data_IF_571971845713
#
_entry.id   IF_571971845713
#
_cell.length_a   1.000
_cell.length_b   1.000
_cell.length_c   1.000
_cell.angle_alpha   90.00
_cell.angle_beta   90.00
_cell.angle_gamma   90.00
#
_symmetry.space_group_name_H-M   'P 1'
#
loop_
_entity.id
_entity.type
_entity.pdbx_description
1 polymer ?
#
# COMPACT_ATOMS: atom_id res chain seq x y z
N UNK A 1 17.87 -8.10 -5.86
CA UNK A 1 17.61 -7.43 -4.04
C UNK A 1 16.42 -6.52 -4.91
N UNK A 2 15.96 -6.20 -3.70
CA UNK A 2 15.24 -5.25 -3.78
C UNK A 2 15.31 -4.47 -4.44
N UNK A 3 17.29 -3.89 -3.73
CA UNK A 3 17.82 -2.38 -5.09
C UNK A 3 18.12 -2.60 -6.27
N UNK A 4 17.62 -3.66 -6.62
CA UNK A 4 17.53 -4.13 -8.57
C UNK A 4 16.33 -3.26 -9.17
N UNK A 5 15.09 -3.21 -8.24
CA UNK A 5 13.94 -2.71 -8.58
C UNK A 5 14.06 -2.07 -9.54
N UNK A 6 14.82 -0.42 -9.45
CA UNK A 6 14.11 0.22 -10.56
C UNK A 6 15.09 0.16 -12.02
N UNK A 7 16.46 -0.69 -11.89
CA UNK A 7 17.32 -0.70 -12.88
C UNK A 7 15.84 -1.65 -13.28
N UNK A 8 16.46 -2.80 -12.69
CA UNK A 8 14.80 -4.47 -13.90
C UNK A 8 13.51 -3.40 -14.65
N UNK A 9 12.77 -2.79 -13.76
CA UNK A 9 12.05 -1.65 -13.96
C UNK A 9 12.48 -1.02 -15.19
N UNK A 10 13.58 -0.11 -15.45
CA UNK A 10 13.76 0.35 -16.42
C UNK A 10 14.08 -0.76 -17.99
N UNK A 11 15.08 -1.44 -17.45
CA UNK A 11 15.43 -2.50 -18.93
C UNK A 11 13.83 -3.06 -19.39
N UNK A 12 12.83 -2.83 -18.44
CA UNK A 12 11.39 -3.52 -18.88
C UNK A 12 10.23 -2.82 -19.52
N UNK A 13 10.75 -1.17 -19.53
CA UNK A 13 10.07 -0.43 -19.13
C UNK A 13 8.71 -0.66 -18.88
N UNK A 14 9.10 -0.51 -17.41
CA UNK A 14 7.95 -0.35 -16.37
C UNK A 14 8.30 0.90 -15.63
N UNK A 15 6.77 1.26 -15.38
CA UNK A 15 6.45 2.95 -14.78
C UNK A 15 6.55 2.57 -12.83
N UNK A 16 5.50 1.71 -12.96
CA UNK A 16 5.26 1.24 -11.71
C UNK A 16 5.05 -0.24 -11.61
N UNK A 17 5.37 -0.81 -10.16
CA UNK A 17 4.79 -2.01 -9.77
C UNK A 17 3.79 -2.31 -8.81
N UNK A 18 2.76 -2.87 -8.69
CA UNK A 18 1.41 -3.06 -7.83
C UNK A 18 1.19 -4.34 -7.40
N UNK A 19 2.03 -4.59 -5.60
CA UNK A 19 1.35 -5.47 -4.73
C UNK A 19 -0.21 -5.73 -3.89
N UNK A 20 -0.97 -6.55 -4.29
CA UNK A 20 -2.24 -6.11 -3.44
C UNK A 20 -2.40 -7.83 -3.00
N UNK A 21 -3.00 -7.23 -1.42
CA UNK A 21 -3.70 -8.87 -1.48
C UNK A 21 -3.02 -8.53 0.21
N UNK A 22 -3.65 -9.95 1.12
CA UNK A 22 -2.87 -9.86 1.88
C UNK A 22 -1.54 -10.42 2.80
N UNK A 23 -0.67 -10.25 3.23
CA UNK A 23 0.56 -11.01 3.10
C UNK A 23 0.39 -12.95 3.58
N UNK A 24 -0.53 -13.10 4.01
CA UNK A 24 -1.23 -14.49 3.74
C UNK A 24 -0.83 -15.31 2.79
N UNK A 25 0.24 -16.15 2.28
CA UNK A 25 0.41 -16.83 0.81
C UNK A 25 0.69 -15.90 -0.23
N UNK A 26 0.83 -14.78 0.33
CA UNK A 26 1.54 -13.37 -0.88
C UNK A 26 3.27 -13.69 -0.42
N UNK A 27 4.00 -14.42 -1.22
CA UNK A 27 5.39 -14.48 -1.26
C UNK A 27 5.44 -13.05 -1.32
N UNK A 28 5.28 -12.09 -2.54
CA UNK A 28 5.63 -11.15 -3.20
C UNK A 28 5.49 -9.74 -1.87
N UNK A 29 4.67 -9.86 -1.43
CA UNK A 29 4.22 -9.32 -0.36
C UNK A 29 5.38 -9.02 0.90
N UNK A 30 4.94 -10.72 1.35
CA UNK A 30 6.44 -10.92 2.06
C UNK A 30 7.77 -10.43 2.07
N UNK A 31 7.81 -10.95 0.59
CA UNK A 31 9.58 -10.08 0.29
C UNK A 31 9.54 -8.41 0.60
N UNK A 32 8.70 -7.55 -0.11
CA UNK A 32 8.40 -6.49 -0.20
C UNK A 32 8.61 -5.92 1.34
N UNK A 33 7.79 -6.37 2.44
CA UNK A 33 7.31 -6.00 3.49
C UNK A 33 8.31 -6.38 4.96
N UNK A 34 9.40 -7.45 4.15
CA UNK A 34 10.12 -8.06 5.22
C UNK A 34 9.34 -9.21 6.17
N UNK A 35 8.67 -9.25 5.66
CA UNK A 35 7.78 -10.56 6.59
C UNK A 35 6.13 -10.15 7.52
N UNK A 36 5.94 -8.73 7.06
CA UNK A 36 5.21 -7.63 8.18
C UNK A 36 3.62 -8.69 8.01
N UNK A 37 2.92 -8.64 8.75
CA UNK A 37 1.56 -9.94 9.13
C UNK A 37 0.28 -8.41 8.63
N UNK A 38 -0.04 -8.54 7.78
CA UNK A 38 -0.33 -7.16 6.72
C UNK A 38 -1.84 -7.80 6.16
N UNK A 39 -3.30 -7.10 6.60
CA UNK A 39 -4.67 -7.34 5.43
C UNK A 39 -4.63 -6.41 4.82
N UNK A 40 -5.48 -6.83 3.52
CA UNK A 40 -5.94 -5.70 2.99
C UNK A 40 -4.77 -4.40 2.76
N UNK A 41 -3.94 -5.07 2.43
CA UNK A 41 -2.56 -3.90 1.75
C UNK A 41 -2.18 -3.84 0.73
N UNK A 42 -1.43 -3.04 0.29
CA UNK A 42 -1.23 -2.68 -0.68
C UNK A 42 0.41 -2.12 -0.94
N UNK A 43 1.10 -2.53 -1.91
CA UNK A 43 2.62 -1.82 -2.06
C UNK A 43 2.36 -1.74 -3.61
N UNK A 44 3.17 -0.06 -3.31
CA UNK A 44 3.65 0.84 -4.78
C UNK A 44 4.60 0.70 -4.91
N UNK A 45 5.25 0.51 -6.12
CA UNK A 45 6.98 1.27 -6.41
C UNK A 45 6.45 1.83 -7.50
N UNK A 46 7.55 3.16 -7.64
CA UNK A 46 7.34 3.64 -9.06
C UNK A 46 8.78 3.48 -9.19
N UNK A 47 8.80 3.72 -10.45
CA UNK A 47 10.26 3.51 -11.02
C UNK A 47 11.31 5.03 -10.57
N UNK A 48 12.39 4.65 -9.57
CA UNK A 48 12.88 5.69 -8.71
C UNK A 48 12.08 6.44 -8.09
N UNK A 49 11.07 5.86 -7.57
CA UNK A 49 10.43 6.44 -6.50
C UNK A 49 10.71 5.48 -5.29
N UNK A 50 10.11 6.02 -3.89
CA UNK A 50 10.38 5.19 -2.72
C UNK A 50 9.38 3.54 -3.23
N UNK A 51 9.72 2.43 -2.25
CA UNK A 51 8.58 1.36 -2.36
C UNK A 51 7.80 2.14 -1.03
N UNK A 52 6.30 2.30 -1.15
CA UNK A 52 5.30 2.84 -0.56
C UNK A 52 4.27 2.01 -0.20
N UNK A 53 4.38 1.38 1.16
CA UNK A 53 2.92 0.50 1.62
C UNK A 53 1.80 1.42 1.76
N UNK A 54 0.39 1.34 1.36
CA UNK A 54 -0.64 1.35 1.80
C UNK A 54 -1.38 0.22 3.04
N UNK A 55 -1.92 0.67 4.06
CA UNK A 55 -2.29 0.49 4.56
C UNK A 55 -3.60 0.52 5.81
N UNK A 56 -4.00 -0.47 6.01
CA UNK A 56 -5.46 0.44 7.05
C UNK A 56 -5.14 0.65 8.25
N UNK A 57 -5.92 1.49 9.23
CA UNK A 57 -5.28 2.21 10.52
C UNK A 57 -5.26 1.16 11.87
N UNK A 58 -5.76 0.15 11.16
CA UNK A 58 -5.55 -1.51 12.71
C UNK A 58 -3.95 -1.58 12.28
N UNK A 59 -3.11 -2.01 11.15
CA UNK A 59 -1.96 -2.32 10.55
C UNK A 59 -0.92 -1.43 11.35
N UNK A 60 -0.99 0.06 11.34
CA UNK A 60 -0.14 0.82 11.55
C UNK A 60 1.31 0.51 12.32
N UNK A 61 1.32 -0.24 13.59
CA UNK A 61 2.69 0.00 14.22
C UNK A 61 2.85 -1.23 13.44
N UNK A 62 2.67 -2.04 12.55
CA UNK A 62 3.29 -3.64 12.05
C UNK A 62 3.78 -2.75 10.64
N UNK A 63 3.02 -1.71 10.26
CA UNK A 63 3.37 -1.66 8.63
C UNK A 63 4.92 -0.44 9.23
N UNK A 64 4.45 0.20 10.89
CA UNK A 64 6.12 0.97 10.97
C UNK A 64 7.27 0.30 10.91
N UNK A 65 7.04 -0.99 11.67
CA UNK A 65 8.04 -1.81 11.35
C UNK A 65 9.04 -2.51 9.87
N UNK A 66 8.17 -1.77 8.96
CA UNK A 66 8.43 -2.56 7.16
C UNK A 66 9.89 -1.69 7.03
N UNK A 67 9.39 -0.53 7.54
CA UNK A 67 10.70 0.51 7.19
C UNK A 67 10.50 1.03 5.82
N UNK A 68 8.90 0.95 5.34
CA UNK A 68 8.86 1.17 3.80
C UNK A 68 8.26 3.05 4.16
N UNK A 69 8.37 3.58 3.07
CA UNK A 69 7.19 4.90 3.06
C UNK A 69 5.80 4.04 3.39
N UNK A 70 4.84 5.22 4.27
CA UNK A 70 3.91 4.45 4.87
C UNK A 70 2.61 5.81 4.36
N UNK A 71 1.45 5.16 3.63
CA UNK A 71 0.22 5.85 3.74
C UNK A 71 -0.80 5.01 4.91
N UNK A 72 -1.35 5.68 5.49
CA UNK A 72 -2.88 5.13 6.38
C UNK A 72 -3.96 5.69 5.46
N UNK A 73 -4.71 4.42 4.77
CA UNK A 73 -5.66 4.80 3.89
C UNK A 73 -6.81 5.07 4.85
N UNK A 74 -6.74 5.11 6.03
CA UNK A 74 -8.01 5.04 6.88
C UNK A 74 -7.99 6.73 7.36
N UNK A 75 -6.78 7.06 7.60
CA UNK A 75 -6.19 8.91 7.80
C UNK A 75 -6.65 9.57 6.49
N UNK A 76 -6.32 9.24 5.28
CA UNK A 76 -6.20 9.81 3.96
C UNK A 76 -7.27 10.11 3.27
N UNK A 77 -8.70 8.68 3.57
CA UNK A 77 -9.82 8.67 3.17
C UNK A 77 -10.49 8.07 4.43
N UNK A 78 -10.57 9.04 5.50
CA UNK A 78 -11.85 8.93 6.42
C UNK A 78 -12.96 8.40 5.70
N UNK A 79 -14.07 7.63 5.97
CA UNK A 79 -15.04 6.98 5.91
C UNK A 79 -16.26 7.89 6.10
N UNK A 80 -16.09 7.97 7.19
CA UNK A 80 -16.80 8.86 8.06
C UNK A 80 -17.00 10.26 7.76
N UNK A 81 -16.18 10.72 7.53
CA UNK A 81 -15.80 12.51 6.93
C UNK A 81 -16.37 12.66 5.64
N UNK A 82 -16.21 11.34 4.80
CA UNK A 82 -16.51 11.25 3.49
C UNK A 82 -18.53 11.07 3.22
N UNK A 83 -18.73 10.45 4.34
CA UNK A 83 -19.61 10.17 4.16
C UNK A 83 -20.55 11.31 4.66
N UNK A 84 -20.10 12.03 5.90
CA UNK A 84 -20.88 13.18 6.21
C UNK A 84 -20.76 14.31 5.40
N UNK A 85 -19.70 14.13 4.41
CA UNK A 85 -19.42 15.19 3.21
C UNK A 85 -21.02 15.40 2.57
N UNK A 86 -21.24 13.81 1.77
CA UNK A 86 -22.05 13.43 1.10
C UNK A 86 -23.71 13.23 1.50
N UNK A 87 -24.22 13.61 2.99
CA UNK A 87 -25.15 13.22 3.61
C UNK A 87 -25.55 12.32 3.63
N UNK A 88 -24.76 11.26 4.21
CA UNK A 88 -25.28 9.91 3.64
C UNK A 88 -25.38 9.03 3.01
N UNK A 89 -24.94 10.09 1.75
CA UNK A 89 -25.15 9.06 0.51
C UNK A 89 -23.51 7.70 -0.01
N UNK A 90 -23.79 6.96 0.67
CA UNK A 90 -22.50 6.16 0.46
C UNK A 90 -21.97 5.87 -1.36
N UNK A 91 -22.40 5.82 -2.21
CA UNK A 91 -22.26 5.52 -3.64
C UNK A 91 -21.21 6.68 -3.50
N UNK A 92 -21.71 7.96 -3.43
CA UNK A 92 -21.31 9.31 -3.39
C UNK A 92 -19.84 9.50 -2.67
N UNK A 93 -19.62 8.67 -1.09
CA UNK A 93 -18.65 8.39 -0.69
C UNK A 93 -17.79 7.25 -0.77
N UNK A 94 -18.01 7.06 -1.63
CA UNK A 94 -17.06 5.19 -1.84
C UNK A 94 -16.27 5.75 -2.61
N UNK A 95 -14.41 5.85 -2.46
CA UNK A 95 -13.70 5.96 -2.89
C UNK A 95 -12.65 4.83 -2.71
#
# INVERSE_FOLDING_TARGET
>A
MKSDLDRLMLERNLDALLVMGDSGGNQVMNYLTNGAQLEAALVLKRRDGPLTLVHGGMERDTAAETGLTLINRDQVYNSYELLKKHEGNRLAAAV
#
